data_IF_983243249724
#
_entry.id   IF_983243249724
#
_cell.length_a   1.000
_cell.length_b   1.000
_cell.length_c   1.000
_cell.angle_alpha   90.00
_cell.angle_beta   90.00
_cell.angle_gamma   90.00
#
_symmetry.space_group_name_H-M   'P 1'
#
loop_
_entity.id
_entity.type
_entity.pdbx_description
1 polymer ?
#
# COMPACT_ATOMS: atom_id res chain seq x y z
N UNK A 1 -5.52 -3.08 15.15
CA UNK A 1 -4.78 -2.70 14.13
C UNK A 1 -4.10 -1.57 13.93
N UNK A 2 -4.58 -0.54 13.94
CA UNK A 2 -4.16 0.93 13.45
C UNK A 2 -3.77 1.54 14.85
N UNK A 3 -4.19 1.39 15.77
CA UNK A 3 -4.13 1.98 17.17
C UNK A 3 -2.66 1.37 17.43
N UNK A 4 -2.00 0.26 17.17
CA UNK A 4 -0.63 -0.11 17.08
C UNK A 4 0.19 0.62 16.62
N UNK A 5 -0.29 1.51 15.11
CA UNK A 5 0.84 2.01 14.32
C UNK A 5 0.84 3.46 14.49
N UNK A 6 -0.38 3.95 15.10
CA UNK A 6 -0.51 4.96 15.85
C UNK A 6 0.27 5.40 16.86
N UNK A 7 0.19 4.42 18.29
CA UNK A 7 0.75 4.64 19.49
C UNK A 7 2.57 4.28 18.72
N UNK A 8 2.68 3.67 18.01
CA UNK A 8 4.39 2.90 17.68
C UNK A 8 5.11 4.21 16.55
N UNK A 9 4.28 4.55 16.49
CA UNK A 9 4.72 6.09 15.16
C UNK A 9 4.71 7.13 16.40
N UNK A 10 3.92 7.54 17.23
CA UNK A 10 4.26 8.16 18.49
C UNK A 10 4.91 8.09 18.95
N UNK A 11 5.79 6.86 19.33
CA UNK A 11 6.43 6.98 20.34
C UNK A 11 7.94 7.25 19.53
N UNK A 12 8.26 7.27 17.85
CA UNK A 12 9.17 8.03 17.63
C UNK A 12 8.70 8.95 16.80
N UNK A 13 8.13 9.97 17.21
CA UNK A 13 7.91 10.82 17.12
C UNK A 13 8.71 12.17 18.25
N UNK A 14 8.16 11.04 19.47
CA UNK A 14 8.27 12.06 20.72
C UNK A 14 9.88 11.88 20.85
N UNK A 15 10.61 11.12 20.22
CA UNK A 15 11.89 9.97 20.29
C UNK A 15 12.75 11.67 19.63
N UNK A 16 12.15 11.32 18.20
CA UNK A 16 12.97 12.69 17.25
C UNK A 16 12.76 13.95 17.82
N UNK A 17 12.11 14.39 18.21
CA UNK A 17 11.55 15.64 18.81
C UNK A 17 12.60 16.23 20.44
N UNK A 18 12.45 15.16 21.53
CA UNK A 18 13.66 15.14 22.45
C UNK A 18 14.78 15.15 22.04
N UNK A 19 15.59 14.57 20.74
CA UNK A 19 16.65 14.73 20.43
C UNK A 19 17.22 15.87 19.21
N UNK A 20 16.00 16.44 18.90
CA UNK A 20 15.97 17.79 17.82
C UNK A 20 15.88 19.22 19.07
N UNK A 21 15.46 19.46 20.19
CA UNK A 21 15.34 19.93 21.00
C UNK A 21 16.73 19.89 22.17
N UNK A 22 17.20 19.10 21.98
CA UNK A 22 18.24 19.14 22.60
C UNK A 22 19.66 19.59 22.12
N UNK A 23 19.32 19.89 20.41
CA UNK A 23 20.24 20.80 19.14
C UNK A 23 19.72 22.04 19.56
N UNK A 24 18.38 22.39 19.79
CA UNK A 24 17.92 23.95 18.87
C UNK A 24 16.54 23.75 19.70
N UNK A 25 16.47 24.50 21.49
CA UNK A 25 15.78 24.52 22.10
C UNK A 25 14.18 25.05 22.07
N UNK A 26 14.33 26.38 20.91
CA UNK A 26 13.17 26.49 20.14
C UNK A 26 12.76 26.59 19.48
N UNK A 27 12.71 24.94 18.52
CA UNK A 27 12.41 24.76 16.86
C UNK A 27 11.00 24.89 17.20
N UNK A 28 10.62 25.45 17.03
CA UNK A 28 8.47 25.95 16.87
C UNK A 28 7.94 24.40 15.83
N UNK A 29 8.91 23.72 14.84
CA UNK A 29 8.33 22.89 14.37
C UNK A 29 7.52 21.88 15.42
N UNK A 30 8.22 21.40 16.77
CA UNK A 30 7.88 20.46 17.89
C UNK A 30 6.94 21.08 19.19
N UNK A 31 6.40 22.02 18.75
CA UNK A 31 5.85 22.49 20.13
C UNK A 31 4.66 21.99 20.52
N UNK A 32 3.88 21.28 19.49
CA UNK A 32 2.68 20.09 19.73
C UNK A 32 3.08 18.66 20.22
N UNK A 33 4.88 18.06 20.25
CA UNK A 33 5.33 16.89 20.72
C UNK A 33 5.39 16.94 21.86
N UNK A 34 6.28 18.21 22.50
CA UNK A 34 6.92 18.15 23.48
C UNK A 34 6.24 18.37 24.85
N UNK A 35 4.61 18.56 24.61
CA UNK A 35 3.68 18.30 26.01
C UNK A 35 2.41 17.19 26.14
N UNK A 36 2.78 16.08 25.25
CA UNK A 36 1.69 14.89 25.01
C UNK A 36 1.79 14.59 25.97
N UNK A 37 0.33 14.51 26.57
CA UNK A 37 -0.29 14.36 28.35
C UNK A 37 -0.77 12.50 27.45
N UNK A 38 -1.58 11.92 28.80
CA UNK A 38 -2.28 11.05 28.86
C UNK A 38 -3.20 11.25 28.29
N UNK A 39 -4.75 11.99 28.05
CA UNK A 39 -5.61 12.94 27.22
C UNK A 39 -5.39 12.68 25.98
N UNK A 40 -3.86 12.71 25.65
CA UNK A 40 -3.57 13.49 24.13
C UNK A 40 -3.45 12.03 23.31
N UNK A 41 -2.73 10.98 24.22
CA UNK A 41 -2.82 9.71 23.73
C UNK A 41 -4.01 8.86 23.58
N UNK A 42 -5.08 8.94 24.56
CA UNK A 42 -6.33 8.27 24.27
C UNK A 42 -6.84 9.09 23.32
N UNK A 43 -6.92 10.47 23.13
CA UNK A 43 -7.74 10.85 22.25
C UNK A 43 -6.91 10.66 20.57
N UNK A 44 -5.73 10.69 20.86
CA UNK A 44 -5.30 10.59 19.33
C UNK A 44 -5.56 8.79 18.86
N UNK A 45 -5.43 8.01 19.73
CA UNK A 45 -5.62 6.51 19.61
C UNK A 45 -7.26 5.82 19.13
N UNK A 46 -8.11 6.50 19.91
CA UNK A 46 -9.35 6.27 19.69
C UNK A 46 -9.65 7.73 18.80
N UNK A 47 -9.40 8.30 18.25
CA UNK A 47 -9.95 8.99 17.63
C UNK A 47 -11.26 8.57 16.28
N UNK A 48 -12.07 9.02 16.25
CA UNK A 48 -12.98 8.43 15.59
C UNK A 48 -12.70 8.24 14.35
N UNK A 49 -11.59 9.34 13.69
CA UNK A 49 -11.21 10.12 12.49
C UNK A 49 -10.32 8.68 12.11
N UNK A 50 -10.70 7.30 11.61
CA UNK A 50 -10.35 6.26 10.50
C UNK A 50 -9.66 5.33 12.40
N UNK A 51 -10.25 5.21 13.16
CA UNK A 51 -10.12 4.25 14.55
C UNK A 51 -10.13 2.68 13.80
N UNK A 52 -11.63 2.45 12.85
CA UNK A 52 -11.75 1.26 12.93
C UNK A 52 -10.42 0.41 11.10
N UNK A 53 -10.73 1.58 10.15
CA UNK A 53 -10.10 0.79 8.90
C UNK A 53 -9.29 1.86 8.72
N UNK A 54 -8.93 3.05 9.06
CA UNK A 54 -8.11 4.41 8.65
C UNK A 54 -7.24 4.72 8.46
N UNK A 55 -6.86 5.16 7.49
CA UNK A 55 -5.61 5.34 7.05
C UNK A 55 -4.49 5.78 8.90
N UNK A 56 -3.53 5.55 8.28
CA UNK A 56 -2.41 5.32 9.21
C UNK A 56 -2.10 7.35 9.02
N UNK A 57 -2.05 8.64 10.20
CA UNK A 57 -1.38 9.91 10.32
C UNK A 57 -0.75 9.80 11.25
N UNK A 58 0.20 10.24 11.40
CA UNK A 58 1.27 10.89 12.02
C UNK A 58 0.39 11.68 13.69
N UNK A 59 0.65 11.67 14.73
CA UNK A 59 0.61 12.62 15.55
C UNK A 59 0.66 13.99 15.52
N UNK A 60 1.45 14.48 15.11
CA UNK A 60 1.63 15.55 14.50
C UNK A 60 0.70 16.15 13.60
N UNK A 61 -0.15 15.44 12.58
CA UNK A 61 -0.82 15.98 11.41
C UNK A 61 -2.53 15.54 12.38
N UNK A 62 -2.63 14.71 13.61
CA UNK A 62 -3.88 15.13 14.15
C UNK A 62 -4.01 16.27 15.39
N UNK A 63 -2.63 16.57 15.72
CA UNK A 63 -2.41 17.84 16.17
C UNK A 63 -2.47 19.00 15.51
N UNK A 64 -2.34 19.03 14.26
CA UNK A 64 -2.73 19.97 13.42
C UNK A 64 -3.69 20.36 12.97
N UNK A 65 -5.00 18.90 13.00
CA UNK A 65 -6.02 19.35 12.39
C UNK A 65 -7.05 19.95 13.65
N UNK A 66 -6.25 19.15 14.81
CA UNK A 66 -7.37 20.36 15.68
C UNK A 66 -6.97 21.53 15.88
N UNK A 67 -5.63 21.99 16.19
CA UNK A 67 -5.35 23.45 16.44
C UNK A 67 -5.34 24.43 15.51
N UNK A 68 -5.49 23.61 13.91
CA UNK A 68 -5.59 24.61 13.06
C UNK A 68 -6.83 25.99 13.27
N UNK A 69 -6.53 26.92 13.41
CA UNK A 69 -7.26 28.48 12.97
C UNK A 69 -7.66 28.22 11.87
N UNK A 70 -9.41 28.27 11.45
CA UNK A 70 -9.65 28.36 9.96
C UNK A 70 -9.88 27.02 9.49
N UNK A 71 -10.91 26.11 10.01
CA UNK A 71 -11.21 25.14 9.41
C UNK A 71 -12.20 24.93 7.98
N UNK A 72 -13.14 26.18 8.58
CA UNK A 72 -14.26 26.30 7.85
C UNK A 72 -13.85 26.65 5.75
N UNK A 73 -12.66 27.07 5.91
CA UNK A 73 -12.24 27.39 4.34
C UNK A 73 -11.85 25.80 3.42
N UNK A 74 -11.84 24.80 4.59
CA UNK A 74 -11.72 23.25 3.91
C UNK A 74 -13.03 22.95 3.07
N UNK A 75 -12.73 22.79 1.76
CA UNK A 75 -13.70 22.37 0.99
C UNK A 75 -13.58 20.55 1.13
N UNK A 76 -13.98 19.88 2.09
CA UNK A 76 -13.84 18.66 2.01
C UNK A 76 -15.33 18.18 1.05
N UNK A 77 -15.81 18.34 0.73
CA UNK A 77 -17.13 17.78 0.47
C UNK A 77 -16.75 17.10 -1.33
N UNK A 78 -16.13 18.32 -2.15
CA UNK A 78 -15.61 18.01 -3.68
C UNK A 78 -15.10 16.30 -3.18
N UNK A 79 -14.21 16.46 -2.93
CA UNK A 79 -13.19 15.26 -2.95
C UNK A 79 -14.02 13.89 -2.34
N UNK A 80 -14.87 14.08 -1.37
CA UNK A 80 -15.60 13.08 -0.74
C UNK A 80 -16.66 12.72 -1.44
N UNK A 81 -17.49 13.97 -2.40
CA UNK A 81 -18.64 13.12 -2.81
C UNK A 81 -17.94 12.32 -3.96
N UNK A 82 -16.41 12.59 -4.73
CA UNK A 82 -16.37 11.84 -5.75
C UNK A 82 -15.66 10.26 -4.93
N UNK A 83 -15.06 10.39 -3.87
CA UNK A 83 -14.95 9.22 -3.85
C UNK A 83 -16.08 8.02 -3.13
N UNK A 84 -17.08 8.86 -2.93
CA UNK A 84 -18.23 7.98 -2.34
C UNK A 84 -19.09 8.05 -3.19
N UNK A 85 -18.91 8.39 -4.83
CA UNK A 85 -19.62 7.90 -5.66
C UNK A 85 -19.02 6.62 -6.51
N UNK A 86 -17.63 6.84 -6.36
CA UNK A 86 -16.78 5.46 -6.32
C UNK A 86 -16.67 4.22 -5.51
N UNK A 87 -17.19 4.37 -4.29
CA UNK A 87 -17.32 3.64 -3.56
C UNK A 87 -18.62 2.97 -3.77
N UNK A 88 -19.65 3.02 -4.07
CA UNK A 88 -21.19 2.87 -4.52
C UNK A 88 -20.51 1.95 -5.71
N UNK A 89 -19.89 2.46 -6.61
CA UNK A 89 -19.78 1.76 -8.08
C UNK A 89 -18.65 0.20 -7.21
N UNK A 90 -17.45 0.47 -6.37
CA UNK A 90 -17.21 -0.61 -6.19
C UNK A 90 -17.80 -1.80 -5.20
N UNK A 91 -18.43 -1.13 -4.69
CA UNK A 91 -19.29 -1.70 -4.24
C UNK A 91 -20.52 -3.12 -4.65
N UNK A 92 -20.95 -2.48 -5.96
CA UNK A 92 -21.65 -2.96 -6.75
C UNK A 92 -20.86 -4.24 -7.29
N UNK A 93 -19.85 -3.95 -7.64
CA UNK A 93 -18.83 -4.85 -8.55
C UNK A 93 -18.28 -5.95 -7.72
N UNK A 94 -17.88 -5.32 -6.03
CA UNK A 94 -17.62 -6.46 -5.01
C UNK A 94 -19.30 -7.42 -5.46
N UNK A 95 -20.69 -6.88 -4.90
CA UNK A 95 -21.25 -7.56 -4.61
C UNK A 95 -21.54 -8.62 -5.64
N UNK A 96 -21.67 -8.48 -6.97
CA UNK A 96 -21.66 -8.90 -7.90
C UNK A 96 -20.74 -10.27 -8.50
N UNK A 97 -19.14 -9.91 -7.83
CA UNK A 97 -17.85 -10.80 -7.77
C UNK A 97 -18.22 -11.37 -7.20
N UNK A 98 -18.49 -11.18 -5.80
CA UNK A 98 -18.98 -12.38 -4.77
C UNK A 98 -19.93 -13.15 -4.82
N UNK A 99 -20.86 -12.62 -5.33
CA UNK A 99 -22.05 -13.42 -5.50
C UNK A 99 -22.00 -14.74 -6.84
N UNK A 100 -20.98 -14.68 -7.76
CA UNK A 100 -20.96 -15.18 -9.12
C UNK A 100 -19.69 -16.22 -8.49
N UNK A 101 -18.44 -15.67 -7.94
CA UNK A 101 -17.61 -16.17 -7.70
C UNK A 101 -16.95 -16.33 -6.22
N UNK A 102 -17.52 -16.99 -5.36
CA UNK A 102 -17.64 -16.41 -3.84
C UNK A 102 -16.21 -17.82 -3.72
N UNK A 103 -15.67 -16.89 -2.59
CA UNK A 103 -14.36 -17.67 -1.83
C UNK A 103 -14.81 -19.13 -1.50
N UNK A 104 -15.62 -19.24 -1.09
CA UNK A 104 -15.96 -20.27 -0.34
C UNK A 104 -16.21 -21.63 -1.53
N UNK A 105 -16.34 -20.87 -2.41
CA UNK A 105 -16.91 -22.05 -3.75
C UNK A 105 -15.43 -23.24 -4.13
N UNK A 106 -14.22 -22.78 -3.79
CA UNK A 106 -13.02 -23.30 -3.98
C UNK A 106 -13.35 -24.73 -3.18
N UNK A 107 -13.61 -24.45 -1.67
CA UNK A 107 -13.63 -25.91 -0.90
C UNK A 107 -14.93 -27.11 -1.66
N UNK A 108 -15.76 -26.71 -2.46
CA UNK A 108 -16.51 -27.50 -2.80
C UNK A 108 -16.09 -28.97 -3.40
N UNK A 109 -16.94 -30.11 -3.64
CA UNK A 109 -16.16 -30.67 -4.39
C UNK A 109 -16.76 -30.67 -5.87
N UNK A 110 -17.56 -29.51 -5.98
CA UNK A 110 -18.21 -29.09 -7.76
C UNK A 110 -16.85 -28.64 -7.74
N UNK A 111 -16.28 -27.88 -7.36
CA UNK A 111 -15.23 -27.16 -7.36
C UNK A 111 -13.73 -27.89 -7.71
N UNK A 112 -13.76 -29.14 -7.23
CA UNK A 112 -12.95 -30.51 -7.61
C UNK A 112 -12.88 -30.85 -8.68
N UNK A 113 -13.99 -31.22 -9.25
CA UNK A 113 -14.57 -31.36 -10.17
C UNK A 113 -14.23 -31.15 -11.57
N UNK A 114 -14.17 -29.64 -11.51
CA UNK A 114 -13.76 -28.91 -12.56
C UNK A 114 -12.60 -28.90 -12.91
N UNK A 115 -11.98 -28.11 -14.39
CA UNK A 115 -10.90 -28.31 -15.17
C UNK A 115 -10.05 -28.21 -14.54
N UNK A 116 -8.39 -28.34 -14.24
CA UNK A 116 -7.58 -27.69 -14.19
C UNK A 116 -7.56 -26.27 -14.33
N UNK A 117 -7.28 -26.00 -15.78
CA UNK A 117 -7.50 -24.56 -16.08
C UNK A 117 -8.10 -23.74 -15.53
N UNK A 118 -9.52 -24.29 -15.58
CA UNK A 118 -10.67 -23.58 -14.55
C UNK A 118 -10.32 -23.05 -12.72
N UNK A 119 -9.95 -24.13 -12.36
CA UNK A 119 -9.51 -23.84 -11.11
C UNK A 119 -8.04 -22.92 -10.94
N UNK A 120 -7.11 -23.08 -11.68
CA UNK A 120 -6.81 -21.74 -11.78
C UNK A 120 -7.01 -20.46 -12.03
N UNK A 121 -7.94 -20.53 -13.06
CA UNK A 121 -8.45 -19.26 -13.64
C UNK A 121 -8.75 -18.23 -12.51
N UNK A 122 -9.78 -19.12 -10.99
CA UNK A 122 -10.92 -18.93 -10.51
C UNK A 122 -10.16 -17.80 -9.56
N UNK A 123 -8.81 -17.25 -9.22
CA UNK A 123 -8.16 -16.32 -8.46
C UNK A 123 -7.97 -15.08 -9.31
N UNK A 124 -8.43 -15.01 -10.34
CA UNK A 124 -8.80 -13.59 -11.21
C UNK A 124 -9.83 -13.24 -10.52
N UNK A 125 -11.00 -13.97 -11.12
CA UNK A 125 -12.22 -12.86 -10.13
C UNK A 125 -12.15 -12.83 -8.53
N UNK A 126 -11.44 -14.17 -8.01
CA UNK A 126 -11.74 -13.71 -6.42
C UNK A 126 -10.29 -12.41 -6.25
N UNK A 127 -10.04 -12.32 -6.72
CA UNK A 127 -8.95 -11.05 -6.99
C UNK A 127 -9.59 -9.63 -6.97
N UNK A 128 -10.72 -9.65 -7.68
CA UNK A 128 -11.31 -8.55 -8.21
C UNK A 128 -12.43 -8.45 -7.09
N UNK A 129 -13.33 -9.53 -6.51
CA UNK A 129 -14.22 -9.44 -5.25
C UNK A 129 -12.72 -8.72 -4.03
N UNK A 130 -11.72 -9.26 -3.53
CA UNK A 130 -10.66 -8.79 -2.64
C UNK A 130 -10.63 -7.49 -2.84
N UNK A 131 -10.01 -6.92 -3.82
CA UNK A 131 -9.46 -5.28 -4.07
C UNK A 131 -10.95 -4.53 -4.01
N UNK A 132 -11.83 -4.28 -4.93
CA UNK A 132 -12.80 -3.84 -4.40
C UNK A 132 -13.58 -3.53 -3.41
N UNK A 133 -13.50 -4.76 -2.49
CA UNK A 133 -13.92 -4.96 -1.25
C UNK A 133 -12.84 -3.66 -0.08
N UNK A 134 -11.64 -3.86 -0.79
CA UNK A 134 -10.58 -3.32 0.18
C UNK A 134 -10.49 -1.87 -0.57
N UNK A 135 -10.68 -1.46 -1.59
CA UNK A 135 -10.89 -0.42 -2.16
C UNK A 135 -11.92 0.80 -1.58
N UNK A 136 -13.22 -0.06 -1.52
CA UNK A 136 -14.26 0.72 -1.05
C UNK A 136 -14.58 1.35 0.58
N UNK A 137 -13.26 0.21 1.43
CA UNK A 137 -13.13 0.43 2.87
C UNK A 137 -12.25 1.14 2.59
N UNK A 138 -11.34 1.17 2.23
CA UNK A 138 -10.11 2.54 2.23
C UNK A 138 -10.69 3.70 1.81
N UNK A 139 -11.30 3.46 0.51
CA UNK A 139 -11.73 5.12 0.50
C UNK A 139 -13.12 6.02 1.53
N UNK A 140 -13.51 4.70 1.88
CA UNK A 140 -14.56 4.79 2.60
C UNK A 140 -14.19 5.73 4.02
N UNK A 141 -13.25 4.83 4.48
CA UNK A 141 -12.18 5.55 5.39
C UNK A 141 -11.81 7.01 5.65
N UNK A 142 -11.06 6.76 4.22
CA UNK A 142 -10.11 8.17 3.40
C UNK A 142 -11.80 8.84 3.80
N UNK A 143 -12.62 9.16 3.17
CA UNK A 143 -13.89 10.01 3.38
C UNK A 143 -14.38 10.61 4.45
N UNK A 144 -14.21 9.60 5.78
CA UNK A 144 -14.42 10.32 6.79
C UNK A 144 -13.72 10.87 7.80
N UNK A 145 -11.79 10.27 7.69
CA UNK A 145 -11.00 11.74 7.52
C UNK A 145 -11.32 13.45 6.96
N UNK A 146 -11.72 13.38 5.87
CA UNK A 146 -11.61 14.40 4.71
C UNK A 146 -12.89 15.18 5.47
N UNK A 147 -14.09 14.11 5.41
CA UNK A 147 -14.84 15.41 6.44
C UNK A 147 -14.66 15.88 7.73
N UNK A 148 -14.05 15.18 8.45
CA UNK A 148 -13.66 15.76 9.81
C UNK A 148 -12.08 16.76 9.31
N UNK A 149 -11.83 17.44 8.75
CA UNK A 149 -10.99 18.35 7.89
C UNK A 149 -9.47 17.63 7.94
N UNK A 150 -9.14 16.39 8.12
CA UNK A 150 -7.99 15.99 8.84
C UNK A 150 -7.32 15.29 7.44
N UNK A 151 -5.83 15.83 7.77
CA UNK A 151 -4.96 15.35 6.36
C UNK A 151 -5.16 16.47 5.37
N UNK A 152 -5.61 17.33 5.90
CA UNK A 152 -5.97 18.89 4.81
C UNK A 152 -4.82 19.77 5.09
N UNK A 153 -3.76 20.08 3.74
CA UNK A 153 -2.95 20.47 3.77
C UNK A 153 -3.05 21.44 2.46
N UNK A 154 -2.36 22.75 3.00
CA UNK A 154 -1.81 23.81 1.45
C UNK A 154 -1.06 22.99 0.14
N UNK A 155 -1.52 23.01 -0.76
CA UNK A 155 -1.03 22.20 -2.23
C UNK A 155 -0.05 22.39 -2.47
N UNK A 156 0.77 23.63 -2.32
CA UNK A 156 2.22 24.20 -2.29
C UNK A 156 2.73 23.50 -1.41
N UNK A 157 2.75 23.07 -0.20
CA UNK A 157 3.12 22.96 0.76
C UNK A 157 4.30 20.73 0.77
N UNK A 158 3.81 20.44 -0.45
CA UNK A 158 4.80 19.17 -1.05
C UNK A 158 4.33 17.56 0.21
N UNK A 159 2.62 17.75 0.01
CA UNK A 159 2.25 17.06 1.27
C UNK A 159 2.38 15.61 0.72
N UNK A 160 2.31 14.72 1.50
CA UNK A 160 3.14 13.08 1.81
C UNK A 160 2.43 12.04 2.38
N UNK A 161 1.34 11.35 1.89
CA UNK A 161 0.36 9.94 2.50
C UNK A 161 1.39 9.40 3.84
N UNK A 162 0.97 9.38 4.91
CA UNK A 162 1.12 9.21 6.05
C UNK A 162 2.17 10.05 6.52
N UNK A 163 3.02 11.75 6.22
CA UNK A 163 3.75 11.98 6.33
C UNK A 163 3.02 13.54 7.20
N UNK A 164 2.34 14.02 6.16
CA UNK A 164 2.00 15.57 5.79
C UNK A 164 2.73 16.33 5.24
N UNK A 165 2.58 17.66 5.15
CA UNK A 165 3.98 18.45 4.55
C UNK A 165 5.37 17.94 4.46
N UNK A 166 6.00 18.30 3.45
CA UNK A 166 7.81 17.90 2.99
C UNK A 166 7.98 19.34 3.80
N UNK A 167 7.26 20.48 3.37
CA UNK A 167 8.01 21.93 3.70
C UNK A 167 7.14 22.86 4.79
N UNK A 168 7.48 22.50 5.58
CA UNK A 168 6.44 22.08 7.37
C UNK A 168 6.51 24.01 7.77
N UNK A 169 7.52 24.54 7.04
CA UNK A 169 8.18 26.11 7.74
C UNK A 169 7.00 27.04 6.29
N UNK A 170 7.05 26.56 5.48
CA UNK A 170 5.59 27.39 4.36
C UNK A 170 4.45 26.69 5.00
N UNK A 171 4.33 25.50 5.47
CA UNK A 171 2.62 25.43 5.84
C UNK A 171 2.78 26.83 7.17
N UNK A 172 3.00 26.73 7.86
CA UNK A 172 3.34 27.65 8.55
C UNK A 172 2.78 28.92 8.99
N UNK A 173 3.70 29.28 7.63
CA UNK A 173 4.05 30.80 7.48
C UNK A 173 2.40 31.07 6.64
N UNK A 174 1.86 29.89 5.60
CA UNK A 174 0.90 30.25 5.43
C UNK A 174 -0.30 29.85 6.18
N UNK A 175 -0.44 29.13 7.25
CA UNK A 175 -1.16 29.09 7.88
C UNK A 175 -1.14 29.95 9.20
N UNK A 176 -0.03 31.24 9.35
CA UNK A 176 -0.67 32.53 10.05
C UNK A 176 -1.02 33.46 9.32
N UNK A 177 -1.61 33.43 8.09
CA UNK A 177 -1.84 34.44 7.43
C UNK A 177 -3.18 33.82 6.62
N UNK A 178 -4.59 34.37 7.45
CA UNK A 178 -5.78 33.86 6.66
C UNK A 178 -5.98 34.26 5.31
N UNK A 179 -5.59 35.18 4.98
CA UNK A 179 -5.83 36.10 3.19
C UNK A 179 -5.01 34.71 2.67
N UNK A 180 -3.54 34.46 2.95
CA UNK A 180 -2.62 33.52 2.01
C UNK A 180 -3.70 31.94 2.14
N UNK A 181 -4.21 31.69 3.39
CA UNK A 181 -4.47 30.34 3.40
C UNK A 181 -6.04 30.12 2.67
N UNK A 182 -6.92 31.88 2.78
CA UNK A 182 -8.29 31.08 1.72
C UNK A 182 -7.71 30.95 0.27
N UNK A 183 -6.87 31.78 -0.43
CA UNK A 183 -6.09 31.67 -1.94
C UNK A 183 -5.60 30.17 -2.06
N UNK A 184 -5.17 29.50 -1.14
CA UNK A 184 -4.26 28.01 -1.41
C UNK A 184 -4.99 26.89 -2.02
N UNK A 185 -4.86 26.48 -2.45
CA UNK A 185 -5.67 25.18 -2.92
C UNK A 185 -5.56 23.89 -1.94
N UNK A 186 -6.15 23.35 -0.84
CA UNK A 186 -6.43 22.54 -0.04
C UNK A 186 -6.13 21.13 -0.62
N UNK A 187 -5.14 20.25 -0.09
CA UNK A 187 -5.55 18.77 -0.14
C UNK A 187 -5.49 17.82 0.59
N UNK A 188 -5.51 16.69 0.23
CA UNK A 188 -6.06 15.38 1.48
C UNK A 188 -4.89 14.25 1.06
N UNK A 189 -3.76 14.26 0.48
CA UNK A 189 -2.92 13.52 -0.01
C UNK A 189 -1.88 12.64 1.26
N UNK A 190 -1.81 13.39 2.15
CA UNK A 190 -2.05 13.28 3.41
C UNK A 190 -2.36 11.90 4.03
N UNK A 191 -3.47 11.69 4.18
CA UNK A 191 -4.58 10.71 4.64
C UNK A 191 -4.81 9.69 3.30
N UNK A 192 -4.29 10.14 2.04
CA UNK A 192 -4.93 9.17 1.00
C UNK A 192 -4.07 7.60 1.15
N UNK A 193 -4.81 6.93 0.93
CA UNK A 193 -4.15 5.43 1.70
C UNK A 193 -4.29 4.34 0.26
N UNK A 194 -5.07 5.23 -0.07
CA UNK A 194 -5.26 4.19 -1.81
C UNK A 194 -4.60 4.97 -3.11
N UNK A 195 -4.18 4.77 -4.67
CA UNK A 195 -4.04 5.25 -5.65
C UNK A 195 -4.54 4.03 -6.51
N UNK A 196 -6.03 3.60 -6.40
CA UNK A 196 -6.70 2.70 -7.22
C UNK A 196 -5.81 2.60 -8.56
N UNK A 197 -6.33 3.68 -9.91
CA UNK A 197 -5.48 3.87 -10.96
C UNK A 197 -3.60 3.54 -10.50
N UNK A 198 -2.92 3.99 -10.14
CA UNK A 198 -2.05 3.32 -9.57
C UNK A 198 -1.76 2.29 -9.03
N UNK A 199 -2.46 1.79 -8.76
CA UNK A 199 -2.69 0.01 -8.45
C UNK A 199 -2.91 -0.91 -10.13
N UNK A 200 -4.08 -0.56 -10.38
CA UNK A 200 -4.85 -1.36 -11.75
C UNK A 200 -3.90 -0.72 -12.96
N UNK A 201 -3.39 0.69 -13.43
CA UNK A 201 -2.78 0.51 -14.41
C UNK A 201 -1.14 0.17 -14.54
N UNK A 202 -0.46 -0.44 -13.02
CA UNK A 202 0.90 -0.60 -12.71
C UNK A 202 1.12 -2.24 -13.61
N UNK A 203 2.17 -2.14 -14.12
CA UNK A 203 3.00 -3.29 -15.00
C UNK A 203 3.91 -3.88 -13.70
N UNK A 204 4.04 -3.43 -12.82
CA UNK A 204 4.83 -3.93 -11.56
C UNK A 204 4.48 -3.79 -10.38
N UNK A 205 4.52 -4.96 -9.55
CA UNK A 205 4.28 -5.79 -8.18
C UNK A 205 4.75 -4.66 -7.06
N UNK A 206 6.02 -4.28 -7.22
CA UNK A 206 6.67 -3.27 -6.18
C UNK A 206 5.78 -1.44 -6.90
N UNK A 207 5.31 -1.23 -7.84
CA UNK A 207 4.30 -0.25 -7.88
C UNK A 207 3.26 -0.08 -7.77
N UNK A 208 2.69 -1.04 -7.62
CA UNK A 208 1.67 -1.71 -7.07
C UNK A 208 1.28 -1.53 -5.73
N UNK A 209 2.56 -2.02 -5.12
CA UNK A 209 2.56 -2.16 -3.35
C UNK A 209 2.45 -0.51 -3.27
N UNK A 210 3.16 -0.01 -3.30
CA UNK A 210 3.98 1.49 -3.52
C UNK A 210 2.62 2.29 -3.40
N UNK A 211 1.26 1.69 -4.27
CA UNK A 211 0.12 2.56 -4.64
C UNK A 211 -0.96 2.01 -3.91
N UNK A 212 -0.40 1.14 -2.89
CA UNK A 212 -1.66 0.74 -1.81
C UNK A 212 -1.20 0.71 -0.61
N UNK A 213 -2.24 0.91 0.36
CA UNK A 213 -2.69 1.58 1.60
C UNK A 213 -0.79 2.22 1.94
N UNK A 214 -0.88 3.89 1.00
CA UNK A 214 0.30 3.96 0.87
C UNK A 214 0.36 4.91 2.56
N UNK A 215 -0.44 5.17 3.40
CA UNK A 215 0.07 5.58 4.61
C UNK A 215 0.71 4.41 5.68
N UNK A 216 0.36 2.99 5.49
CA UNK A 216 1.02 2.15 6.46
C UNK A 216 2.40 2.08 5.44
N UNK A 217 2.53 1.92 4.30
CA UNK A 217 3.58 1.76 3.31
C UNK A 217 4.60 2.87 4.34
N UNK A 218 4.45 4.53 4.24
CA UNK A 218 5.12 5.37 5.28
C UNK A 218 5.43 4.85 6.28
N UNK A 219 4.42 4.43 6.60
CA UNK A 219 4.62 3.68 8.58
C UNK A 219 5.71 2.60 8.46
N UNK A 220 5.48 1.84 7.47
CA UNK A 220 6.68 0.76 7.26
C UNK A 220 8.08 1.15 7.19
N UNK A 221 8.05 1.67 5.96
CA UNK A 221 9.52 2.49 5.49
C UNK A 221 10.38 3.29 5.99
N UNK A 222 9.23 4.77 7.32
CA UNK A 222 10.36 5.07 7.96
C UNK A 222 10.83 4.45 9.34
N UNK A 223 10.04 3.07 9.99
CA UNK A 223 9.60 3.00 11.76
C UNK A 223 10.81 1.49 11.79
N UNK A 224 10.30 0.93 10.17
CA UNK A 224 11.04 -0.57 10.15
C UNK A 224 12.07 -0.49 9.11
N UNK A 225 11.83 -0.20 7.81
CA UNK A 225 12.81 -0.74 7.22
C UNK A 225 14.14 0.56 7.15
N UNK A 226 13.89 1.92 7.44
CA UNK A 226 15.14 2.57 7.46
C UNK A 226 15.46 2.24 9.12
N UNK A 227 14.78 1.92 10.02
CA UNK A 227 16.01 1.60 11.62
C UNK A 227 16.34 -0.05 11.43
N UNK A 228 15.68 -0.58 11.04
CA UNK A 228 16.52 -2.39 10.48
C UNK A 228 17.97 -1.79 10.59
N UNK A 229 19.00 -2.79 11.29
CA UNK A 229 19.95 -2.94 11.19
C UNK A 229 20.84 -2.85 10.36
N UNK A 230 20.41 -4.45 10.24
CA UNK A 230 21.01 -5.28 8.39
C UNK A 230 20.13 -4.91 7.26
N UNK A 231 20.86 -4.43 6.19
CA UNK A 231 20.55 -3.88 5.14
C UNK A 231 19.94 -4.94 4.58
N UNK A 232 20.16 -6.14 4.35
CA UNK A 232 20.19 -7.12 3.19
C UNK A 232 18.57 -7.73 3.92
N UNK A 233 18.17 -7.73 4.84
CA UNK A 233 17.38 -8.40 5.63
C UNK A 233 15.99 -7.35 5.95
N UNK A 234 16.31 -5.96 5.56
CA UNK A 234 15.00 -4.80 5.48
C UNK A 234 13.76 -5.13 5.21
N UNK A 235 13.76 -5.79 3.60
CA UNK A 235 13.22 -6.21 2.79
C UNK A 235 11.88 -7.59 3.56
N UNK A 236 12.73 -8.38 3.74
CA UNK A 236 12.20 -9.38 4.51
C UNK A 236 11.36 -9.10 6.10
N UNK A 237 12.15 -8.04 6.86
CA UNK A 237 11.60 -7.56 7.97
C UNK A 237 10.18 -7.23 7.84
N UNK A 238 10.41 -6.23 7.11
CA UNK A 238 9.30 -5.60 6.42
C UNK A 238 7.61 -6.71 6.19
N UNK A 239 8.16 -7.41 5.37
CA UNK A 239 7.01 -8.44 5.05
C UNK A 239 6.58 -9.25 6.13
N UNK A 240 7.86 -9.62 6.97
CA UNK A 240 7.00 -10.60 8.07
C UNK A 240 6.33 -9.74 8.82
N UNK A 241 6.85 -8.16 9.73
CA UNK A 241 6.27 -7.24 9.84
C UNK A 241 5.13 -7.27 9.74
N UNK A 242 4.67 -6.84 8.56
CA UNK A 242 3.08 -6.57 7.70
C UNK A 242 2.45 -7.81 7.95
N UNK A 243 2.60 -9.07 7.61
CA UNK A 243 2.17 -10.14 7.49
C UNK A 243 1.59 -10.26 9.50
N UNK A 244 2.21 -9.83 10.37
CA UNK A 244 2.07 -10.16 11.90
C UNK A 244 0.81 -9.11 12.20
N UNK A 245 1.39 -7.95 11.35
CA UNK A 245 0.17 -6.99 11.75
C UNK A 245 -1.09 -6.95 11.26
N UNK A 246 -1.26 -8.03 9.88
CA UNK A 246 -2.53 -8.82 9.47
C UNK A 246 -3.10 -9.11 10.14
N UNK A 247 -1.96 -10.30 10.93
CA UNK A 247 -2.59 -11.24 12.08
C UNK A 247 -1.54 -12.53 11.87
N UNK A 248 -2.57 -13.39 12.50
CA UNK A 248 -1.46 -14.97 12.79
C UNK A 248 -2.23 -15.80 12.27
N UNK A 249 -3.01 -15.40 11.14
CA UNK A 249 -3.99 -16.77 10.04
C UNK A 249 -2.49 -16.72 8.68
N UNK A 250 -2.61 -18.02 8.76
CA UNK A 250 -1.47 -18.73 7.76
C UNK A 250 -1.55 -17.92 6.42
N UNK A 251 -2.84 -17.65 5.81
CA UNK A 251 -2.66 -16.83 4.94
C UNK A 251 -2.62 -15.70 4.48
N UNK A 252 -2.22 -14.44 5.42
CA UNK A 252 -1.43 -13.41 5.63
C UNK A 252 0.12 -13.78 5.12
N UNK A 253 0.70 -14.57 6.05
CA UNK A 253 2.18 -15.17 5.18
C UNK A 253 2.42 -15.45 4.32
N UNK A 254 1.39 -16.38 3.71
CA UNK A 254 1.72 -16.35 2.08
C UNK A 254 1.48 -15.91 1.25
N UNK A 255 0.52 -15.01 1.18
CA UNK A 255 0.54 -14.00 0.56
C UNK A 255 1.68 -12.92 0.97
N UNK A 256 2.38 -12.52 1.98
CA UNK A 256 2.88 -11.50 1.99
C UNK A 256 4.45 -11.78 2.19
N UNK A 257 4.62 -13.01 2.90
CA UNK A 257 5.90 -12.95 2.79
C UNK A 257 6.74 -13.71 1.28
N UNK A 258 5.08 -14.88 0.85
CA UNK A 258 5.70 -14.90 -0.56
C UNK A 258 6.34 -13.94 -1.59
N UNK A 259 5.49 -12.85 -1.54
CA UNK A 259 6.25 -11.97 -2.55
C UNK A 259 7.19 -11.89 -2.42
N UNK A 260 7.99 -11.87 -1.76
CA UNK A 260 9.85 -11.72 -1.90
C UNK A 260 10.47 -12.60 -2.76
N UNK A 261 9.60 -13.44 -2.72
CA UNK A 261 10.56 -14.79 -3.94
C UNK A 261 9.66 -13.87 -5.24
N UNK A 262 8.80 -13.40 -5.03
CA UNK A 262 8.42 -13.12 -6.59
C UNK A 262 8.94 -11.78 -7.24
N UNK A 263 9.61 -11.38 -6.65
CA UNK A 263 9.95 -9.65 -6.41
C UNK A 263 11.66 -9.97 -7.42
N UNK A 264 11.85 -10.87 -6.83
CA UNK A 264 13.42 -10.88 -8.06
C UNK A 264 12.80 -11.46 -9.15
N UNK A 265 12.21 -12.64 -9.14
CA UNK A 265 11.06 -12.82 -10.59
C UNK A 265 11.32 -11.31 -11.72
N UNK A 266 10.29 -10.49 -11.23
CA UNK A 266 9.81 -9.05 -12.36
C UNK A 266 11.54 -8.26 -12.21
N UNK A 267 12.11 -8.38 -11.52
CA UNK A 267 13.38 -7.34 -11.57
C UNK A 267 13.77 -8.05 -12.66
N UNK A 268 13.79 -9.13 -13.06
CA UNK A 268 14.86 -9.69 -14.27
C UNK A 268 14.16 -9.02 -15.32
N UNK A 269 13.06 -9.22 -15.65
CA UNK A 269 11.96 -8.93 -16.65
C UNK A 269 11.58 -7.18 -17.12
N UNK A 270 11.56 -6.64 -15.47
CA UNK A 270 11.83 -5.03 -15.69
C UNK A 270 13.17 -4.46 -16.57
N UNK A 271 14.31 -5.40 -16.38
CA UNK A 271 15.62 -4.86 -16.97
C UNK A 271 15.28 -4.92 -18.79
N UNK A 272 15.03 -6.03 -19.00
CA UNK A 272 14.53 -6.84 -20.27
C UNK A 272 13.55 -5.05 -21.06
N UNK A 273 12.60 -5.02 -20.16
CA UNK A 273 11.73 -3.91 -20.45
C UNK A 273 12.34 -2.61 -20.23
N UNK A 274 13.25 -1.98 -19.38
CA UNK A 274 14.14 -0.86 -19.74
C UNK A 274 15.13 -1.34 -20.96
N UNK A 275 15.58 -2.28 -21.28
CA UNK A 275 16.72 -2.34 -22.20
C UNK A 275 15.84 -1.68 -23.69
N UNK A 276 14.25 -2.13 -23.80
CA UNK A 276 14.12 -1.71 -25.38
C UNK A 276 13.97 0.23 -25.42
N UNK A 277 13.78 0.09 -26.66
CA UNK A 277 13.78 1.60 -26.74
C UNK A 277 12.14 2.42 -26.80
N UNK A 278 12.32 3.53 -26.27
CA UNK A 278 11.00 4.01 -26.01
C UNK A 278 10.31 4.42 -27.14
N UNK A 279 8.65 4.04 -27.28
CA UNK A 279 7.89 3.80 -27.89
C UNK A 279 7.75 2.55 -28.96
N UNK A 280 8.88 1.45 -28.73
CA UNK A 280 9.13 0.32 -29.43
C UNK A 280 7.80 -0.61 -29.16
N UNK A 281 7.34 -1.19 -30.17
CA UNK A 281 6.50 -2.60 -30.06
C UNK A 281 6.80 -3.50 -28.89
N UNK A 282 7.93 -3.69 -28.87
CA UNK A 282 8.90 -4.56 -27.93
C UNK A 282 8.89 -4.09 -26.40
N UNK A 283 8.65 -2.89 -25.96
CA UNK A 283 8.55 -2.20 -25.08
C UNK A 283 6.99 -2.11 -24.59
N UNK A 284 6.44 -2.23 -25.79
CA UNK A 284 4.57 -2.53 -25.69
C UNK A 284 4.44 -3.63 -25.05
N UNK A 285 5.36 -4.45 -25.60
CA UNK A 285 5.34 -6.18 -25.77
C UNK A 285 5.22 -6.73 -24.23
N UNK A 286 6.61 -6.10 -23.72
CA UNK A 286 6.85 -6.28 -22.29
C UNK A 286 6.41 -5.69 -21.23
N UNK A 287 5.54 -4.86 -21.61
CA UNK A 287 4.57 -4.08 -20.53
C UNK A 287 3.62 -4.49 -20.33
N UNK A 288 3.00 -5.51 -20.97
CA UNK A 288 1.78 -6.46 -21.23
C UNK A 288 1.86 -7.57 -20.88
N UNK A 289 3.29 -8.72 -20.99
CA UNK A 289 4.05 -9.37 -19.91
C UNK A 289 4.11 -9.53 -18.19
N UNK A 290 4.83 -7.94 -18.25
CA UNK A 290 5.10 -7.68 -16.54
C UNK A 290 3.68 -7.40 -16.09
N UNK A 291 2.80 -6.88 -16.81
CA UNK A 291 1.22 -6.86 -16.87
C UNK A 291 0.62 -7.81 -15.90
N UNK A 292 0.89 -9.06 -16.81
CA UNK A 292 0.20 -9.85 -16.79
C UNK A 292 0.80 -11.10 -15.59
N UNK A 293 2.42 -10.71 -15.40
CA UNK A 293 2.86 -11.22 -14.34
C UNK A 293 2.70 -11.21 -12.76
N UNK A 294 2.71 -9.42 -13.18
CA UNK A 294 1.97 -9.08 -11.72
C UNK A 294 0.33 -9.21 -11.45
N UNK A 295 -0.38 -9.46 -12.42
CA UNK A 295 -1.73 -9.41 -12.02
C UNK A 295 -2.04 -11.25 -11.78
N UNK A 296 -1.52 -12.03 -12.17
CA UNK A 296 -1.30 -13.89 -11.44
C UNK A 296 -0.66 -13.23 -10.48
N UNK A 297 0.45 -13.04 -10.10
CA UNK A 297 1.47 -12.99 -9.42
C UNK A 297 0.31 -12.61 -7.82
N UNK A 298 -0.19 -10.84 -8.00
CA UNK A 298 -1.33 -10.69 -7.03
C UNK A 298 -2.19 -11.80 -6.91
N UNK A 299 -2.79 -11.78 -7.68
CA UNK A 299 -4.10 -12.86 -8.04
C UNK A 299 -4.20 -14.01 -7.26
N UNK A 300 -2.84 -14.65 -7.15
CA UNK A 300 -2.39 -16.26 -6.73
C UNK A 300 -2.33 -16.05 -5.07
N UNK A 301 -1.23 -15.21 -4.98
CA UNK A 301 -1.07 -15.02 -3.97
C UNK A 301 -1.91 -14.18 -2.89
N UNK A 302 -3.04 -13.23 -3.65
CA UNK A 302 -3.90 -13.17 -2.21
C UNK A 302 -4.60 -13.25 -2.19
N UNK A 303 -5.26 -14.83 -2.99
CA UNK A 303 -6.09 -15.80 -2.88
C UNK A 303 -5.92 -16.38 -1.44
N UNK A 304 -4.55 -16.35 -0.99
CA UNK A 304 -4.31 -17.26 0.43
C UNK A 304 -5.29 -16.12 1.27
N UNK A 305 -5.22 -15.06 1.11
CA UNK A 305 -5.19 -14.19 2.30
C UNK A 305 -6.89 -14.19 2.28
N UNK A 306 -7.42 -14.74 1.23
CA UNK A 306 -8.87 -14.67 1.16
C UNK A 306 -9.22 -15.89 2.42
N UNK A 307 -8.43 -16.86 1.90
CA UNK A 307 -8.40 -18.79 2.43
C UNK A 307 -8.55 -18.43 3.73
N UNK A 308 -7.11 -17.44 4.60
CA UNK A 308 -6.73 -17.64 5.52
C UNK A 308 -7.04 -18.69 6.45
N UNK A 309 -6.67 -19.78 6.28
CA UNK A 309 -6.70 -20.66 7.09
C UNK A 309 -5.77 -21.96 6.25
N UNK A 310 -4.78 -22.54 7.28
CA UNK A 310 -4.19 -23.66 6.24
C UNK A 310 -4.61 -24.68 5.61
N UNK A 311 -5.79 -25.50 6.08
CA UNK A 311 -6.65 -26.15 5.31
C UNK A 311 -7.10 -25.77 4.31
N UNK A 312 -7.89 -24.70 3.91
CA UNK A 312 -8.28 -24.24 2.79
C UNK A 312 -7.30 -24.09 2.03
N UNK A 313 -5.97 -23.05 2.49
CA UNK A 313 -4.62 -23.06 1.45
C UNK A 313 -4.21 -23.96 0.85
N UNK A 314 -4.28 -25.33 1.49
CA UNK A 314 -3.33 -26.34 1.22
C UNK A 314 -4.33 -27.30 0.09
N UNK A 315 -5.71 -27.30 0.77
CA UNK A 315 -6.92 -27.97 -0.33
C UNK A 315 -6.88 -27.39 -1.70
N UNK A 316 -7.18 -25.91 -2.04
CA UNK A 316 -6.77 -25.22 -3.07
C UNK A 316 -5.77 -25.13 -3.88
N UNK A 317 -4.41 -24.83 -2.96
CA UNK A 317 -2.89 -25.27 -4.04
C UNK A 317 -2.59 -26.44 -4.26
N UNK A 318 -3.02 -27.62 -3.47
CA UNK A 318 -3.02 -28.90 -4.00
C UNK A 318 -3.76 -29.25 -5.28
N UNK A 319 -4.83 -28.73 -5.45
CA UNK A 319 -5.56 -28.98 -6.42
C UNK A 319 -5.08 -28.55 -7.97
N UNK A 320 -4.57 -26.92 -7.62
CA UNK A 320 -3.59 -26.76 -8.34
C UNK A 320 -2.36 -27.06 -8.79
N UNK A 321 -1.92 -27.96 -7.80
CA UNK A 321 -0.32 -28.36 -8.45
C UNK A 321 0.71 -27.20 -7.95
N UNK A 322 0.60 -26.28 -7.23
CA UNK A 322 1.44 -25.05 -6.87
C UNK A 322 1.50 -24.40 -7.64
N UNK A 323 0.68 -24.48 -9.01
CA UNK A 323 1.30 -23.81 -10.18
C UNK A 323 1.95 -22.80 -10.48
N UNK A 324 1.26 -21.69 -9.42
CA UNK A 324 2.59 -19.96 -9.51
C UNK A 324 3.57 -19.92 -8.83
N UNK A 325 3.68 -20.77 -7.69
CA UNK A 325 5.08 -21.10 -7.33
C UNK A 325 6.10 -22.02 -8.04
N UNK A 326 5.37 -22.99 -8.55
CA UNK A 326 6.11 -23.67 -9.93
C UNK A 326 6.69 -22.44 -11.26
N UNK A 327 5.89 -21.68 -11.69
CA UNK A 327 5.92 -20.77 -12.75
C UNK A 327 6.93 -19.84 -12.01
N UNK A 328 7.20 -19.06 -10.90
CA UNK A 328 7.85 -18.53 -10.28
C UNK A 328 9.13 -19.16 -10.79
N UNK A 329 9.40 -20.06 -10.28
CA UNK A 329 10.80 -20.41 -9.92
C UNK A 329 11.39 -20.99 -11.47
N UNK A 330 10.59 -21.34 -12.38
CA UNK A 330 10.14 -21.60 -14.23
C UNK A 330 10.92 -20.26 -14.73
N UNK A 331 9.92 -18.83 -14.34
CA UNK A 331 10.47 -17.39 -14.97
C UNK A 331 11.46 -17.32 -14.37
N UNK A 332 11.98 -17.89 -13.18
CA UNK A 332 13.17 -16.88 -12.63
C UNK A 332 14.81 -17.71 -13.25
N UNK A 333 14.27 -18.80 -13.62
CA UNK A 333 15.45 -19.85 -14.08
C UNK A 333 15.49 -19.01 -15.73
N UNK A 334 14.34 -19.27 -16.40
CA UNK A 334 14.62 -18.67 -17.77
C UNK A 334 15.29 -16.97 -17.70
N UNK A 335 15.12 -16.30 -16.74
CA UNK A 335 15.16 -14.92 -17.38
C UNK A 335 16.83 -14.85 -17.34
N UNK A 336 16.91 -15.37 -15.87
CA UNK A 336 18.51 -15.70 -15.60
C UNK A 336 19.39 -16.38 -16.84
N UNK A 337 18.58 -17.63 -17.36
CA UNK A 337 19.25 -18.18 -18.56
C UNK A 337 19.17 -17.37 -19.95
N UNK A 338 18.25 -16.55 -20.31
CA UNK A 338 18.63 -15.27 -21.21
C UNK A 338 19.28 -14.20 -20.55
N UNK A 339 19.68 -14.00 -19.51
CA UNK A 339 20.45 -12.84 -19.34
C UNK A 339 22.18 -13.41 -19.22
N UNK A 340 22.23 -14.48 -19.21
CA UNK A 340 23.53 -15.57 -19.59
C UNK A 340 23.81 -15.51 -20.84
N UNK A 341 23.06 -15.44 -21.55
CA UNK A 341 23.49 -15.90 -23.38
C UNK A 341 23.13 -13.99 -23.71
N UNK A 342 22.82 -13.13 -23.21
CA UNK A 342 23.15 -11.47 -23.40
C UNK A 342 24.42 -10.66 -23.79
N UNK A 343 25.03 -11.42 -22.88
CA UNK A 343 26.39 -10.75 -21.85
C UNK A 343 27.37 -10.99 -23.03
N UNK A 344 27.50 -9.71 -23.16
CA UNK A 344 28.76 -10.09 -24.66
C UNK A 344 30.25 -9.68 -24.48
N UNK A 345 30.25 -10.42 -23.06
CA UNK A 345 31.65 -10.79 -22.51
C UNK A 345 32.68 -12.20 -23.04
N UNK A 346 31.39 -12.97 -23.48
CA UNK A 346 31.83 -14.13 -23.96
C UNK A 346 32.04 -14.54 -25.56
N UNK A 347 31.23 -13.49 -26.12
CA UNK A 347 31.79 -13.69 -27.71
C UNK A 347 33.32 -13.32 -27.83
N UNK A 348 34.01 -12.70 -27.41
CA UNK A 348 35.48 -11.93 -27.73
C UNK A 348 36.78 -13.13 -27.02
N UNK A 349 36.63 -14.38 -27.13
CA UNK A 349 37.38 -15.28 -27.07
C UNK A 349 37.67 -16.48 -28.04
N UNK A 350 36.87 -16.18 -29.06
CA UNK A 350 37.15 -17.39 -30.47
C UNK A 350 36.97 -16.42 -31.86
N UNK A 351 38.21 -16.26 -31.83
CA UNK A 351 38.71 -16.15 -33.02
C UNK A 351 39.94 -14.79 -33.00
#
# INVERSE_FOLDING_TARGET
MIMTLRYGGLGYEINAAEDELKNELENKNYKGIIKVGFLDVVHYGFSYMGVLTGPYYRYRTYWDCINRNNGDYINCWDITAYKLKLIILLSILYLSADYYYPASYVMTEEFLKRSFLYRVWYVYPALTTFRMRIYAGMLFSECACQMAGMGAYPASTDNRSGHGPKNYKAFMEIAADPEKLKKEPMDFKTITNINIWGVESSYSVRVAIKNWNTTVQYWMANYVYKTFPYKSLRAPAVFVLCSIWHGYALGYYVAIVSTVFFLPVEHIYIEFYNSCSEGSFAKQLWWGILYCMRFTCMAYLSFAMLLLTHDKIFTYYNSVYWIGHVLAVFLYLLGVAFKSHSNPKKMSKVE
#
